data_IF_908052755939
#
_entry.id   IF_908052755939
#
_cell.length_a   1.000
_cell.length_b   1.000
_cell.length_c   1.000
_cell.angle_alpha   90.00
_cell.angle_beta   90.00
_cell.angle_gamma   90.00
#
_symmetry.space_group_name_H-M   'P 1'
#
loop_
_entity.id
_entity.type
_entity.pdbx_description
1 polymer ?
#
# COMPACT_ATOMS: atom_id res chain seq x y z
N UNK A 1 -6.23 4.34 -48.86
CA UNK A 1 -6.95 4.61 -47.55
C UNK A 1 -6.96 3.67 -46.17
N UNK A 2 -7.82 2.14 -46.98
CA UNK A 2 -7.79 0.98 -46.32
C UNK A 2 -6.75 0.55 -45.28
N UNK A 3 -5.31 0.28 -46.10
CA UNK A 3 -4.24 -0.10 -45.24
C UNK A 3 -3.42 0.63 -43.71
N UNK A 4 -4.04 2.04 -43.82
CA UNK A 4 -3.69 3.32 -42.88
C UNK A 4 -4.58 2.74 -42.25
N UNK A 5 -5.53 2.66 -41.88
CA UNK A 5 -6.75 2.60 -40.93
C UNK A 5 -7.04 1.32 -40.33
N UNK A 6 -6.09 0.19 -40.95
CA UNK A 6 -5.24 -1.65 -40.07
C UNK A 6 -4.82 -1.19 -39.43
N UNK A 7 -3.73 -0.53 -39.73
CA UNK A 7 -2.31 -0.32 -39.11
C UNK A 7 -2.64 0.63 -37.63
N UNK A 8 -3.12 1.62 -37.73
CA UNK A 8 -3.78 2.67 -37.00
C UNK A 8 -4.62 1.25 -35.74
N UNK A 9 -5.73 0.50 -36.16
CA UNK A 9 -6.52 -0.15 -34.90
C UNK A 9 -5.37 -0.93 -34.68
N UNK A 10 -4.46 -1.85 -35.24
CA UNK A 10 -3.69 -2.64 -34.85
C UNK A 10 -2.46 -2.36 -33.66
N UNK A 11 -2.24 -0.86 -34.03
CA UNK A 11 -1.41 -0.07 -33.04
C UNK A 11 -2.14 0.25 -32.07
N UNK A 12 -3.33 0.50 -32.37
CA UNK A 12 -4.47 0.94 -30.95
C UNK A 12 -4.90 -0.21 -30.36
N UNK A 13 -4.58 -1.52 -30.61
CA UNK A 13 -5.27 -2.68 -29.68
C UNK A 13 -3.63 -3.00 -29.62
N UNK A 14 -2.66 -3.11 -29.51
CA UNK A 14 -1.22 -2.92 -29.13
C UNK A 14 -0.94 -2.53 -28.27
N UNK A 15 -1.14 -0.96 -28.41
CA UNK A 15 -1.58 0.24 -27.08
C UNK A 15 -2.27 -0.20 -25.93
N UNK A 16 -3.37 -0.40 -26.62
CA UNK A 16 -4.45 -0.95 -25.16
C UNK A 16 -4.42 -2.07 -24.68
N UNK A 17 -3.95 -3.43 -25.22
CA UNK A 17 -3.60 -4.22 -24.47
C UNK A 17 -1.91 -4.12 -23.60
N UNK A 18 -1.04 -3.61 -24.00
CA UNK A 18 -0.50 -2.70 -23.35
C UNK A 18 0.23 -2.19 -21.93
N UNK A 19 -0.85 -1.37 -22.05
CA UNK A 19 -1.48 -0.39 -20.70
C UNK A 19 -2.54 -1.19 -20.13
N UNK A 20 -3.31 -2.16 -20.41
CA UNK A 20 -4.18 -3.45 -19.56
C UNK A 20 -2.76 -4.02 -19.22
N UNK A 21 -2.15 -4.41 -19.81
CA UNK A 21 -0.95 -5.67 -19.54
C UNK A 21 0.28 -4.91 -17.88
N UNK A 22 0.39 -4.07 -18.11
CA UNK A 22 0.99 -2.68 -17.26
C UNK A 22 0.39 -2.63 -16.10
N UNK A 23 -1.19 -2.03 -16.35
CA UNK A 23 -1.55 -2.08 -14.96
C UNK A 23 -2.27 -3.32 -13.93
N UNK A 24 -2.58 -4.57 -14.96
CA UNK A 24 -2.79 -5.64 -14.15
C UNK A 24 -0.97 -6.18 -13.65
N UNK A 25 0.13 -6.24 -14.44
CA UNK A 25 1.33 -6.17 -14.24
C UNK A 25 1.20 -5.39 -12.12
N UNK A 26 1.17 -4.05 -12.84
CA UNK A 26 1.27 -3.05 -11.30
C UNK A 26 0.47 -3.34 -9.89
N UNK A 27 -0.53 -3.86 -10.49
CA UNK A 27 -1.49 -4.69 -9.14
C UNK A 27 -0.92 -6.12 -8.48
N UNK A 28 -0.42 -6.30 -9.19
CA UNK A 28 0.26 -7.35 -8.47
C UNK A 28 1.49 -7.54 -7.68
N UNK A 29 2.63 -6.15 -7.18
CA UNK A 29 3.22 -6.01 -6.85
C UNK A 29 3.57 -5.66 -5.54
N UNK A 30 3.90 -6.09 -4.44
CA UNK A 30 4.60 -5.39 -3.26
C UNK A 30 5.00 -4.38 -2.98
N UNK A 31 4.14 -3.54 -2.40
CA UNK A 31 4.75 -2.74 -1.95
C UNK A 31 4.80 -2.55 -0.37
N UNK A 32 5.76 -1.57 0.17
CA UNK A 32 5.92 -1.42 1.33
C UNK A 32 6.14 -0.02 1.63
N UNK A 33 5.35 0.56 2.48
CA UNK A 33 5.70 2.05 3.16
C UNK A 33 5.64 1.98 4.39
N UNK A 34 6.41 3.17 4.90
CA UNK A 34 7.01 3.41 6.31
C UNK A 34 6.74 4.55 6.92
N UNK A 35 6.67 4.97 8.24
CA UNK A 35 6.47 6.15 8.61
C UNK A 35 7.07 6.17 10.20
N UNK A 36 7.40 7.69 10.86
CA UNK A 36 8.32 7.55 12.08
C UNK A 36 7.37 8.20 12.79
N UNK A 37 7.52 7.68 14.19
CA UNK A 37 6.77 8.71 15.13
C UNK A 37 6.36 9.71 15.23
N UNK A 38 5.22 10.26 15.06
CA UNK A 38 5.00 11.61 14.83
C UNK A 38 4.61 12.04 13.57
N UNK A 39 4.77 11.23 12.49
CA UNK A 39 4.57 11.32 10.84
C UNK A 39 3.09 11.02 10.05
N UNK A 40 2.66 11.01 9.52
CA UNK A 40 1.52 10.15 8.90
C UNK A 40 2.39 9.11 7.46
N UNK A 41 1.58 7.98 7.83
CA UNK A 41 1.72 6.92 6.72
C UNK A 41 0.37 7.32 5.61
N UNK A 42 1.44 7.74 4.43
CA UNK A 42 0.48 8.00 3.60
C UNK A 42 0.04 6.43 2.70
N UNK A 43 -0.83 5.51 2.27
CA UNK A 43 -0.94 4.74 1.47
C UNK A 43 -1.72 5.02 -0.11
N UNK A 44 -1.28 4.72 -0.98
CA UNK A 44 -1.86 5.43 -2.48
C UNK A 44 -1.72 4.26 -3.73
N UNK A 45 -2.71 3.82 -4.09
CA UNK A 45 -2.96 2.81 -4.89
C UNK A 45 -3.76 3.98 -6.24
N UNK A 46 -3.39 2.68 -7.55
CA UNK A 46 -3.65 4.04 -8.76
C UNK A 46 -5.11 3.46 -8.96
N UNK A 47 -5.71 4.43 -9.76
CA UNK A 47 -7.15 4.22 -9.93
C UNK A 47 -7.62 2.53 -10.47
N UNK A 48 -9.15 2.88 -10.25
CA UNK A 48 -9.74 1.12 -10.08
C UNK A 48 -8.55 0.10 -9.48
N UNK A 49 -7.60 0.62 -8.86
CA UNK A 49 -6.90 -0.54 -7.39
C UNK A 49 -7.52 -0.12 -5.81
N UNK A 50 -7.87 -0.75 -5.18
CA UNK A 50 -7.44 -0.89 -3.71
C UNK A 50 -6.69 -1.36 -3.16
N UNK A 51 -5.95 -0.91 -1.85
CA UNK A 51 -5.25 -1.61 -0.98
C UNK A 51 -5.94 -2.69 -0.68
N UNK A 52 -4.39 -3.50 -0.74
CA UNK A 52 -5.22 -5.18 0.25
C UNK A 52 -3.79 -5.23 1.12
N UNK A 53 -3.70 -5.20 2.44
CA UNK A 53 -2.99 -4.95 2.99
C UNK A 53 -2.60 -6.51 3.32
N UNK A 54 -1.79 -6.77 3.04
CA UNK A 54 -0.59 -8.28 3.62
C UNK A 54 0.11 -8.54 5.13
N UNK A 55 1.02 -7.26 5.39
CA UNK A 55 0.77 -7.27 6.68
C UNK A 55 1.63 -5.73 6.99
N UNK A 56 1.74 -5.84 8.63
CA UNK A 56 1.59 -4.12 9.30
C UNK A 56 2.25 -4.56 10.71
N UNK A 57 3.64 -4.13 10.64
CA UNK A 57 4.63 -3.75 11.77
C UNK A 57 4.73 -2.43 12.68
N UNK A 58 4.10 -2.25 13.91
CA UNK A 58 4.39 -1.06 14.64
C UNK A 58 5.41 -0.99 16.20
N UNK A 59 6.10 -0.11 15.72
CA UNK A 59 7.07 -0.72 17.09
C UNK A 59 8.58 -0.37 16.69
N UNK A 60 9.53 -0.88 17.81
CA UNK A 60 10.96 -0.53 17.18
C UNK A 60 11.67 -2.52 16.83
N UNK A 61 12.17 -2.41 16.13
CA UNK A 61 13.54 -3.63 15.85
C UNK A 61 14.62 -3.37 15.29
N UNK A 62 14.81 -2.02 14.70
CA UNK A 62 15.81 -1.82 14.07
C UNK A 62 16.59 -0.46 15.27
N UNK A 63 17.69 -0.66 16.01
CA UNK A 63 18.55 0.79 16.53
C UNK A 63 18.15 2.26 15.85
N UNK A 64 18.14 3.29 16.29
CA UNK A 64 18.01 4.30 15.77
C UNK A 64 18.93 5.11 15.02
N UNK A 65 20.40 4.53 14.68
CA UNK A 65 21.18 5.17 13.60
C UNK A 65 20.85 4.75 12.05
N UNK A 66 19.96 3.32 11.76
CA UNK A 66 19.37 2.86 10.60
C UNK A 66 17.80 2.70 10.11
N UNK A 67 16.75 3.43 11.26
CA UNK A 67 15.74 3.43 10.66
C UNK A 67 15.11 4.52 11.76
N UNK A 68 14.38 5.84 11.46
CA UNK A 68 13.75 6.40 12.58
C UNK A 68 14.49 6.77 13.91
N UNK A 69 15.88 8.39 13.46
CA UNK A 69 16.55 8.47 14.61
C UNK A 69 16.04 9.01 15.67
N UNK A 70 16.19 8.43 16.78
CA UNK A 70 15.46 9.25 18.03
C UNK A 70 16.07 10.71 18.08
N UNK A 71 14.91 11.35 18.06
CA UNK A 71 14.89 13.01 18.28
C UNK A 71 16.02 13.20 19.81
N UNK A 72 16.24 12.40 20.55
CA UNK A 72 16.50 12.95 21.96
C UNK A 72 17.92 11.75 22.15
N UNK A 73 19.21 12.16 21.66
CA UNK A 73 20.70 11.59 21.97
C UNK A 73 20.71 10.69 23.46
N UNK A 74 19.87 11.21 24.06
CA UNK A 74 20.22 10.82 25.85
C UNK A 74 19.36 9.49 26.26
N UNK A 75 18.99 8.98 25.15
CA UNK A 75 18.29 7.46 25.17
C UNK A 75 18.48 6.43 25.05
N UNK A 76 19.95 5.78 25.76
CA UNK A 76 20.30 4.82 25.57
C UNK A 76 20.16 3.30 25.22
N UNK A 77 19.07 3.20 25.98
CA UNK A 77 17.95 1.68 26.05
C UNK A 77 17.07 1.87 25.62
N UNK A 78 17.01 1.76 23.84
CA UNK A 78 16.07 1.41 23.08
C UNK A 78 15.83 -0.12 23.15
N UNK A 79 14.50 -0.50 24.08
CA UNK A 79 13.55 -1.65 23.75
C UNK A 79 13.26 -1.82 22.08
N UNK A 80 14.25 -2.68 21.78
CA UNK A 80 14.33 -3.56 20.43
C UNK A 80 13.26 -4.72 20.35
N UNK A 81 12.65 -5.18 21.35
CA UNK A 81 11.79 -5.94 21.49
C UNK A 81 10.19 -5.43 21.43
N UNK A 82 10.04 -4.04 21.11
CA UNK A 82 8.80 -3.53 21.56
C UNK A 82 7.71 -3.33 20.20
N UNK A 83 6.78 -4.66 19.66
CA UNK A 83 5.76 -4.66 19.11
C UNK A 83 4.41 -4.48 19.34
N UNK A 84 3.69 -4.07 18.68
CA UNK A 84 2.26 -3.68 18.78
C UNK A 84 1.78 -4.85 18.01
N UNK A 85 0.38 -5.18 18.28
CA UNK A 85 0.02 -6.65 17.72
C UNK A 85 -2.13 -5.49 17.42
N UNK A 86 -2.22 -4.64 17.89
CA UNK A 86 -3.21 -4.07 17.45
C UNK A 86 -2.71 -3.26 15.97
N UNK A 87 -1.53 -3.11 15.37
CA UNK A 87 -1.03 -2.69 13.89
C UNK A 87 -1.89 -2.79 13.43
N UNK A 88 -1.91 -4.37 12.74
CA UNK A 88 -2.05 -5.06 11.61
C UNK A 88 -3.78 -4.39 11.26
N UNK A 89 -4.84 -4.62 12.44
CA UNK A 89 -5.97 -4.94 12.55
C UNK A 89 -6.55 -2.77 12.41
N UNK A 90 -5.09 -2.55 13.05
CA UNK A 90 -5.86 -0.56 13.06
C UNK A 90 -5.78 -0.28 11.08
N UNK A 91 -4.13 -0.42 10.63
CA UNK A 91 -3.90 -0.30 9.05
C UNK A 91 -5.13 -1.51 8.41
N UNK A 92 -5.54 -2.12 8.63
CA UNK A 92 -6.47 -3.04 8.02
C UNK A 92 -8.03 -2.23 7.81
N UNK A 93 -8.39 -1.85 9.11
CA UNK A 93 -9.71 -1.50 9.49
C UNK A 93 -9.49 0.47 8.76
N UNK A 94 -8.42 0.96 8.40
CA UNK A 94 -7.91 2.26 7.75
C UNK A 94 -7.94 2.31 6.46
N UNK A 95 -7.52 1.14 6.05
CA UNK A 95 -7.09 1.06 4.64
C UNK A 95 -7.27 0.18 3.17
N UNK A 96 -7.80 -0.95 4.03
CA UNK A 96 -8.42 -2.20 3.36
C UNK A 96 -9.50 -1.64 2.68
N UNK A 97 -9.36 -2.18 1.12
CA UNK A 97 -10.46 -2.14 -0.10
C UNK A 97 -10.65 -0.40 -0.02
N UNK A 98 -9.53 0.57 0.66
CA UNK A 98 -9.82 2.15 0.25
C UNK A 98 -8.43 2.33 -1.06
N UNK A 99 -8.46 3.30 -1.84
CA UNK A 99 -7.67 3.43 -2.71
C UNK A 99 -6.83 4.48 -1.99
N UNK A 100 -6.37 5.14 -1.17
CA UNK A 100 -5.92 5.99 -0.27
C UNK A 100 -6.27 6.24 0.91
N UNK A 101 -5.19 6.04 2.04
CA UNK A 101 -5.63 6.08 3.28
C UNK A 101 -4.69 6.74 3.91
N UNK A 102 -4.58 7.27 5.01
CA UNK A 102 -3.63 8.25 5.89
C UNK A 102 -3.81 7.67 7.65
N UNK A 103 -2.73 7.73 8.60
CA UNK A 103 -2.29 7.07 9.38
C UNK A 103 -2.15 7.85 10.46
N UNK A 104 -2.34 8.37 11.26
CA UNK A 104 -1.23 8.83 11.75
C UNK A 104 -0.21 8.57 12.85
N UNK A 105 0.92 8.04 12.62
CA UNK A 105 1.69 6.98 13.83
C UNK A 105 2.22 7.64 14.83
N UNK A 106 1.07 7.73 16.01
CA UNK A 106 0.99 7.81 17.11
C UNK A 106 0.65 6.78 18.55
N UNK A 107 1.15 6.85 19.51
CA UNK A 107 1.26 5.74 20.52
C UNK A 107 -0.98 5.46 20.77
N UNK A 108 -1.44 6.95 20.78
CA UNK A 108 -3.19 6.66 20.80
C UNK A 108 -3.68 6.06 19.93
N UNK A 109 -3.55 6.15 18.90
CA UNK A 109 -3.96 5.60 17.43
C UNK A 109 -3.76 3.70 17.31
N UNK A 110 -2.60 3.21 18.31
CA UNK A 110 -2.28 1.94 18.22
C UNK A 110 -2.54 1.26 19.17
N UNK A 111 -3.08 2.19 20.30
CA UNK A 111 -3.16 1.68 21.62
C UNK A 111 -2.68 1.73 22.68
N UNK A 112 -2.49 0.98 23.72
CA UNK A 112 -1.74 0.82 24.70
C UNK A 112 -0.13 0.96 24.06
N UNK A 113 1.00 1.90 24.76
CA UNK A 113 2.31 2.05 24.26
C UNK A 113 2.83 0.87 24.79
N UNK A 114 3.20 -0.15 24.56
CA UNK A 114 4.47 -1.19 24.96
C UNK A 114 5.75 -0.59 25.22
N UNK A 115 6.34 0.65 24.91
CA UNK A 115 7.20 1.41 25.10
C UNK A 115 7.58 2.72 24.60
N UNK A 116 7.18 3.51 26.03
CA UNK A 116 6.18 4.64 25.95
C UNK A 116 7.97 5.80 25.65
N UNK A 117 9.23 5.34 25.91
CA UNK A 117 10.49 6.13 25.69
C UNK A 117 10.85 5.63 24.53
N UNK A 118 10.79 4.49 23.60
CA UNK A 118 10.90 4.15 22.45
C UNK A 118 10.06 4.90 21.16
N UNK A 119 11.37 5.47 20.18
CA UNK A 119 10.46 6.32 18.93
C UNK A 119 10.34 4.90 18.06
N UNK A 120 8.71 4.72 17.54
CA UNK A 120 8.57 3.78 16.96
C UNK A 120 8.16 3.79 15.37
N UNK A 121 8.16 3.06 14.82
CA UNK A 121 7.95 3.60 13.73
C UNK A 121 6.75 2.21 13.14
N UNK A 122 5.71 2.83 12.05
CA UNK A 122 5.43 1.72 11.11
C UNK A 122 5.76 1.41 9.82
N UNK A 123 5.84 -0.17 9.80
CA UNK A 123 6.28 -0.33 8.71
C UNK A 123 4.73 -1.13 7.94
N UNK A 124 4.23 -1.24 6.72
CA UNK A 124 3.24 -1.92 6.34
C UNK A 124 3.46 -2.26 4.73
N UNK A 125 3.37 -3.56 4.48
CA UNK A 125 3.40 -4.56 3.19
C UNK A 125 1.81 -4.13 2.83
N UNK A 126 1.83 -3.63 1.90
CA UNK A 126 0.82 -4.03 0.87
C UNK A 126 0.92 -4.31 -0.49
N UNK A 127 -0.86 -4.07 -1.37
CA UNK A 127 -1.16 -5.08 -2.74
C UNK A 127 -1.68 -3.67 -3.28
N UNK A 128 -2.08 -3.10 -4.34
CA UNK A 128 -3.05 -2.55 -5.12
C UNK A 128 -3.92 -3.69 -6.23
N UNK A 129 -4.76 -4.50 -5.31
CA UNK A 129 -5.77 -5.58 -5.98
C UNK A 129 -6.37 -4.75 -6.83
N UNK A 130 -7.67 -4.87 -8.13
CA UNK A 130 -8.21 -4.31 -8.30
C UNK A 130 -9.28 -4.61 -7.69
N UNK A 131 -9.94 -3.70 -7.50
CA UNK A 131 -11.44 -3.71 -6.72
C UNK A 131 -12.33 -4.30 -7.62
N UNK A 132 -12.80 -5.50 -7.42
CA UNK A 132 -13.26 -6.11 -8.12
C UNK A 132 -15.16 -5.81 -9.01
N UNK A 133 -14.41 -5.60 -9.90
CA UNK A 133 -16.11 -5.09 -10.35
C UNK A 133 -16.46 -6.23 -10.67
N UNK A 134 -17.71 -6.69 -9.81
CA UNK A 134 -18.54 -7.16 -10.19
C UNK A 134 -19.15 -7.21 -12.04
N UNK A 135 -18.99 -6.24 -12.83
CA UNK A 135 -18.90 -5.77 -14.28
C UNK A 135 -17.77 -6.31 -14.65
N UNK A 136 -16.54 -7.00 -14.89
CA UNK A 136 -15.43 -7.57 -16.06
C UNK A 136 -15.87 -8.40 -16.87
N UNK A 137 -17.30 -9.09 -15.77
CA UNK A 137 -17.76 -10.20 -16.73
C UNK A 137 -18.49 -9.86 -17.65
N UNK A 138 -19.45 -8.47 -17.14
CA UNK A 138 -19.94 -7.69 -18.39
C UNK A 138 -19.57 -7.26 -19.26
N UNK A 139 -18.25 -6.96 -19.61
CA UNK A 139 -17.59 -6.40 -20.77
C UNK A 139 -17.01 -7.42 -21.38
N UNK A 140 -16.84 -8.50 -20.71
CA UNK A 140 -16.38 -9.98 -21.49
C UNK A 140 -17.22 -10.48 -22.55
N UNK A 141 -18.53 -10.14 -22.16
CA UNK A 141 -19.77 -10.80 -22.34
C UNK A 141 -20.04 -9.77 -23.65
N UNK A 142 -19.91 -8.35 -23.85
CA UNK A 142 -20.27 -7.87 -24.90
C UNK A 142 -19.14 -7.42 -25.84
N UNK A 143 -17.56 -7.77 -25.31
CA UNK A 143 -16.96 -7.77 -26.60
C UNK A 143 -16.57 -9.19 -27.71
N UNK A 144 -17.63 -10.40 -27.01
CA UNK A 144 -17.64 -11.42 -27.69
C UNK A 144 -18.98 -11.78 -28.95
N UNK A 145 -19.30 -10.84 -28.88
CA UNK A 145 -20.10 -10.54 -29.94
C UNK A 145 -20.30 -9.58 -31.12
N UNK A 146 -19.08 -9.53 -31.43
CA UNK A 146 -19.03 -9.06 -33.01
C UNK A 146 -17.99 -9.94 -33.85
#
# INVERSE_FOLDING_TARGET
QAFISAVVTLNCFYSILFFYSTDVLSASDNHTAHACDGETLSIRCPTRTSVAVVSAFYGRRVPSPYLCPQANPNITEENTDCTSTTAIQKVMSECQDRRECQIPVVSPVFGQDPCPETSKYIIVSYKCKHRSETEITHFSHLVGRF
#
